data_IF_592341596264
#
_entry.id   IF_592341596264
#
_cell.length_a   1.000
_cell.length_b   1.000
_cell.length_c   1.000
_cell.angle_alpha   90.00
_cell.angle_beta   90.00
_cell.angle_gamma   90.00
#
_symmetry.space_group_name_H-M   'P 1'
#
loop_
_entity.id
_entity.type
_entity.pdbx_description
1 polymer ?
#
# COMPACT_ATOMS: atom_id res chain seq x y z
N UNK A 1 22.57 15.51 14.84
CA UNK A 1 21.85 16.05 13.66
C UNK A 1 20.37 14.90 13.96
N UNK A 2 19.20 15.22 13.51
CA UNK A 2 18.02 14.49 13.29
C UNK A 2 18.21 13.43 12.52
N UNK A 3 17.22 12.11 12.72
CA UNK A 3 16.63 12.13 11.06
C UNK A 3 15.93 12.92 10.13
N UNK A 4 14.99 13.82 10.92
CA UNK A 4 14.60 14.08 9.72
C UNK A 4 15.43 15.66 9.15
N UNK A 5 16.56 16.48 9.77
CA UNK A 5 17.44 17.05 9.42
C UNK A 5 18.51 16.15 8.01
N UNK A 6 18.24 14.99 8.14
CA UNK A 6 19.35 13.67 7.20
C UNK A 6 18.41 13.86 5.90
N UNK A 7 17.30 13.81 6.62
CA UNK A 7 16.08 12.90 5.32
C UNK A 7 15.61 14.36 4.36
N UNK A 8 16.01 15.69 4.95
CA UNK A 8 15.50 16.69 4.37
C UNK A 8 16.85 17.29 3.56
N UNK A 9 18.25 16.66 3.92
CA UNK A 9 18.97 16.87 3.09
C UNK A 9 19.48 15.85 1.96
N UNK A 10 18.82 14.59 1.94
CA UNK A 10 19.01 13.74 1.04
C UNK A 10 18.53 12.62 1.45
N UNK A 11 19.33 12.34 2.23
CA UNK A 11 19.55 10.90 3.02
C UNK A 11 18.45 9.95 3.50
N UNK A 12 17.54 10.08 2.39
CA UNK A 12 16.20 9.26 2.27
C UNK A 12 16.03 7.81 2.53
N UNK A 13 16.78 7.17 2.38
CA UNK A 13 17.08 5.28 2.04
C UNK A 13 17.77 5.32 3.09
N UNK A 14 18.72 6.06 3.62
CA UNK A 14 19.71 5.62 4.78
C UNK A 14 18.68 5.89 5.77
N UNK A 15 18.42 7.51 6.10
CA UNK A 15 17.63 7.25 7.02
C UNK A 15 16.25 6.18 7.26
N UNK A 16 15.69 5.98 6.76
CA UNK A 16 14.54 4.62 6.39
C UNK A 16 15.08 3.41 6.81
N UNK A 17 16.07 3.15 6.75
CA UNK A 17 16.77 1.96 6.90
C UNK A 17 16.95 1.88 8.35
N UNK A 18 17.46 2.97 8.58
CA UNK A 18 17.99 3.42 10.23
C UNK A 18 16.73 3.24 11.15
N UNK A 19 15.12 3.87 10.96
CA UNK A 19 14.29 3.55 11.32
C UNK A 19 13.66 2.29 11.29
N UNK A 20 13.78 1.82 10.54
CA UNK A 20 13.15 0.25 10.29
C UNK A 20 14.29 -0.67 11.28
N UNK A 21 15.36 -0.61 11.70
CA UNK A 21 16.30 -1.58 12.25
C UNK A 21 16.19 -0.78 13.45
N UNK A 22 15.58 -0.41 14.35
CA UNK A 22 15.39 0.12 15.55
C UNK A 22 14.17 -0.87 15.70
N UNK A 23 12.89 -1.32 14.62
CA UNK A 23 11.95 -2.09 15.44
C UNK A 23 11.47 -0.97 15.82
N UNK A 24 10.60 -2.07 17.09
CA UNK A 24 9.92 -1.89 18.17
C UNK A 24 10.00 -0.35 18.73
N UNK A 25 11.89 0.01 19.20
CA UNK A 25 12.27 1.01 19.25
C UNK A 25 12.21 2.41 18.94
N UNK A 26 12.07 2.62 17.96
CA UNK A 26 11.23 3.63 16.97
C UNK A 26 10.53 4.44 17.81
N UNK A 27 9.11 3.55 18.38
CA UNK A 27 8.26 4.11 19.00
C UNK A 27 8.87 5.10 20.79
N UNK A 28 9.98 4.99 21.41
CA UNK A 28 10.61 5.03 22.40
C UNK A 28 10.83 6.24 22.17
N UNK A 29 10.83 7.32 23.33
CA UNK A 29 11.79 8.41 23.18
C UNK A 29 13.04 8.62 23.33
N UNK A 30 14.00 9.46 22.76
CA UNK A 30 13.98 10.95 21.41
C UNK A 30 13.55 9.82 20.38
N UNK A 31 13.48 8.99 19.90
CA UNK A 31 13.70 8.81 18.32
C UNK A 31 12.07 9.12 18.08
N UNK A 32 11.02 8.44 18.86
CA UNK A 32 9.97 8.66 18.30
C UNK A 32 9.31 10.24 17.55
N UNK A 33 9.75 11.00 17.84
CA UNK A 33 9.00 12.17 17.61
C UNK A 33 9.61 12.85 16.32
N UNK A 34 10.93 12.31 16.11
CA UNK A 34 11.82 12.55 14.61
C UNK A 34 11.54 11.41 13.89
N UNK A 35 11.08 10.38 14.60
CA UNK A 35 10.40 8.96 13.23
C UNK A 35 9.31 9.74 12.74
N UNK A 36 7.95 10.38 13.53
CA UNK A 36 6.97 10.74 13.51
C UNK A 36 7.09 11.97 12.33
N UNK A 37 8.24 12.91 12.59
CA UNK A 37 8.69 13.80 12.10
C UNK A 37 8.98 13.40 10.25
N UNK A 38 9.82 12.87 10.39
CA UNK A 38 10.04 11.76 9.02
C UNK A 38 8.99 11.31 8.09
N UNK A 39 8.15 10.39 9.13
CA UNK A 39 7.08 9.90 8.44
C UNK A 39 6.24 11.11 7.68
N UNK A 40 6.22 11.85 8.29
CA UNK A 40 4.83 13.40 7.85
C UNK A 40 5.29 13.78 6.89
N UNK A 41 7.03 13.80 6.87
CA UNK A 41 7.35 14.51 5.45
C UNK A 41 7.42 13.73 4.35
N UNK A 42 7.81 12.19 4.66
CA UNK A 42 7.49 11.34 3.70
C UNK A 42 5.90 11.35 2.94
N UNK A 43 4.77 11.45 3.77
CA UNK A 43 4.00 11.48 3.71
C UNK A 43 3.28 12.71 2.65
N UNK A 44 3.90 13.86 2.81
CA UNK A 44 3.22 15.19 2.68
C UNK A 44 4.31 14.85 1.03
N UNK A 45 5.55 14.87 0.69
CA UNK A 45 5.63 14.45 -0.43
C UNK A 45 4.65 13.17 -1.33
N UNK A 46 4.17 12.08 -0.37
CA UNK A 46 3.40 11.10 -1.42
C UNK A 46 1.86 12.13 -2.00
N UNK A 47 1.71 13.04 -0.99
CA UNK A 47 0.12 13.77 -1.22
C UNK A 47 0.80 14.47 -1.99
N UNK A 48 1.85 15.33 -2.17
CA UNK A 48 2.41 16.23 -3.47
C UNK A 48 2.25 15.54 -4.97
N UNK A 49 2.78 13.96 -4.79
CA UNK A 49 2.65 13.17 -5.92
C UNK A 49 1.35 12.58 -6.54
N UNK A 50 0.39 12.55 -5.39
CA UNK A 50 -0.81 12.50 -5.68
C UNK A 50 -1.45 13.40 -6.37
N UNK A 51 -1.19 14.57 -5.66
CA UNK A 51 -2.25 15.79 -6.87
C UNK A 51 -1.71 15.81 -8.49
N UNK A 52 -0.15 15.91 -8.52
CA UNK A 52 0.49 15.90 -9.42
C UNK A 52 -0.41 14.60 -10.35
N UNK A 53 0.04 13.38 -10.31
CA UNK A 53 -1.02 11.90 -11.35
C UNK A 53 -2.68 12.20 -11.22
N UNK A 54 -3.01 12.58 -10.12
CA UNK A 54 -4.47 13.25 -10.37
C UNK A 54 -4.74 13.77 -11.17
N UNK A 55 -3.80 15.23 -11.35
CA UNK A 55 -3.93 16.40 -12.24
C UNK A 55 -4.10 16.11 -13.85
N UNK A 56 -2.70 15.06 -13.84
CA UNK A 56 -2.30 14.55 -14.86
C UNK A 56 -3.20 13.64 -15.69
N UNK A 57 -3.75 12.69 -15.04
CA UNK A 57 -4.63 11.63 -15.37
C UNK A 57 -6.21 12.58 -15.96
N UNK A 58 -6.58 13.48 -14.97
CA UNK A 58 -7.90 14.31 -15.51
C UNK A 58 -7.30 15.13 -16.87
N UNK A 59 -6.01 15.52 -16.80
CA UNK A 59 -5.86 16.36 -18.05
C UNK A 59 -5.88 15.65 -19.77
N UNK A 60 -5.26 14.00 -19.22
CA UNK A 60 -5.58 13.12 -20.13
C UNK A 60 -6.76 12.57 -20.28
N UNK A 61 -7.85 12.48 -19.94
CA UNK A 61 -9.54 12.16 -19.88
C UNK A 61 -9.87 10.99 -19.46
N UNK A 62 -8.60 11.05 -18.15
CA UNK A 62 -8.81 9.88 -17.27
C UNK A 62 -10.11 9.92 -16.56
N UNK A 63 -10.76 8.70 -16.83
CA UNK A 63 -12.05 8.82 -15.92
C UNK A 63 -11.95 7.98 -14.71
N UNK A 64 -11.94 8.40 -13.38
CA UNK A 64 -12.00 8.00 -12.07
C UNK A 64 -13.33 7.66 -11.85
N UNK A 65 -13.63 6.20 -10.76
CA UNK A 65 -14.38 5.59 -10.84
C UNK A 65 -15.57 4.77 -11.55
N UNK A 66 -14.86 4.35 -12.99
CA UNK A 66 -15.15 4.07 -13.82
C UNK A 66 -14.66 2.69 -14.43
N UNK A 67 -15.54 1.56 -14.51
CA UNK A 67 -15.09 0.33 -15.33
C UNK A 67 -15.11 0.51 -16.39
N UNK A 68 -14.32 -0.70 -17.46
CA UNK A 68 -14.53 -0.54 -18.87
C UNK A 68 -16.07 -1.38 -19.28
N UNK A 69 -16.67 -2.02 -18.27
CA UNK A 69 -18.27 -2.56 -18.53
C UNK A 69 -19.18 -1.82 -18.32
N UNK A 70 -19.06 -0.24 -18.15
CA UNK A 70 -19.77 0.75 -17.73
C UNK A 70 -20.27 1.08 -16.34
N UNK A 71 -19.87 -0.02 -15.53
CA UNK A 71 -20.58 0.37 -13.83
C UNK A 71 -19.72 1.46 -13.62
N UNK A 72 -20.06 1.89 -12.53
CA UNK A 72 -19.36 3.22 -11.55
C UNK A 72 -19.24 2.84 -10.28
N UNK A 73 -18.21 2.76 -9.52
CA UNK A 73 -17.95 2.98 -8.19
C UNK A 73 -18.48 4.29 -7.58
N UNK A 74 -18.44 4.38 -6.77
CA UNK A 74 -18.78 5.25 -5.44
C UNK A 74 -17.44 5.47 -5.28
N UNK A 75 -17.14 6.63 -5.03
CA UNK A 75 -16.19 7.65 -5.32
C UNK A 75 -16.24 8.69 -4.53
N UNK A 76 -15.54 9.30 -3.32
CA UNK A 76 -15.50 11.01 -3.10
C UNK A 76 -14.82 11.78 -3.69
N UNK A 77 -14.08 11.07 -4.62
CA UNK A 77 -12.58 11.61 -5.18
C UNK A 77 -12.11 10.63 -5.79
N UNK A 78 -10.75 11.44 -6.25
CA UNK A 78 -9.71 10.86 -6.47
C UNK A 78 -8.69 10.67 -5.23
N UNK A 79 -8.54 11.77 -4.48
CA UNK A 79 -7.74 12.14 -3.75
C UNK A 79 -8.59 12.86 -2.40
N UNK A 80 -8.88 12.58 -1.39
CA UNK A 80 -9.38 12.94 -0.56
C UNK A 80 -8.91 13.44 0.91
N UNK A 81 -8.89 14.63 1.20
CA UNK A 81 -8.33 15.48 2.10
C UNK A 81 -8.41 14.64 3.62
N UNK A 82 -7.69 14.94 4.55
CA UNK A 82 -7.67 14.09 5.79
C UNK A 82 -8.93 14.95 6.95
N UNK A 83 -9.90 14.80 7.58
CA UNK A 83 -11.09 15.21 7.97
C UNK A 83 -10.53 15.36 9.38
N UNK A 84 -11.66 16.12 9.94
CA UNK A 84 -11.39 15.37 11.86
C UNK A 84 -11.95 14.34 11.90
N UNK A 85 -12.95 13.70 11.35
CA UNK A 85 -13.40 12.48 11.27
C UNK A 85 -12.52 11.10 11.42
N UNK A 86 -11.79 11.63 9.90
CA UNK A 86 -10.93 10.21 9.44
C UNK A 86 -9.81 10.39 11.08
N UNK A 87 -9.45 11.43 11.26
CA UNK A 87 -8.62 11.40 12.29
C UNK A 87 -9.14 11.07 13.71
N UNK A 88 -10.24 10.91 14.17
CA UNK A 88 -10.40 9.87 15.29
C UNK A 88 -10.91 8.54 14.66
N UNK A 89 -11.26 8.41 13.63
CA UNK A 89 -11.17 6.95 13.18
C UNK A 89 -9.78 6.39 13.13
N UNK A 90 -8.80 7.25 12.84
CA UNK A 90 -7.44 6.29 13.12
C UNK A 90 -7.19 6.35 14.37
N UNK A 91 -7.84 7.09 15.72
CA UNK A 91 -7.33 7.18 16.67
C UNK A 91 -8.50 5.88 17.39
N UNK A 92 -9.63 5.78 17.14
CA UNK A 92 -10.37 4.61 17.55
C UNK A 92 -9.74 3.04 17.14
N UNK A 93 -9.35 3.05 15.64
CA UNK A 93 -8.51 2.07 14.91
C UNK A 93 -7.41 1.43 15.98
N UNK A 94 -6.06 2.58 16.23
CA UNK A 94 -5.36 2.28 17.34
C UNK A 94 -5.87 1.88 17.98
N UNK A 95 -6.94 2.26 19.00
CA UNK A 95 -7.46 1.37 20.21
C UNK A 95 -7.76 0.33 20.46
N UNK A 96 -8.21 -0.32 19.12
CA UNK A 96 -8.83 -1.50 19.36
C UNK A 96 -7.74 -2.62 18.65
N UNK A 97 -6.90 -2.32 17.57
CA UNK A 97 -5.89 -3.34 17.57
C UNK A 97 -4.59 -2.93 17.61
N UNK A 98 -4.54 -1.94 18.62
CA UNK A 98 -2.75 -1.59 18.98
C UNK A 98 -2.02 -0.32 18.04
N UNK A 99 -1.13 -0.43 18.45
CA UNK A 99 -0.12 1.18 17.86
C UNK A 99 0.11 0.06 16.02
N UNK A 100 -0.68 1.34 15.33
CA UNK A 100 -0.40 1.27 13.59
C UNK A 100 0.68 1.58 13.16
N UNK A 101 1.62 1.53 12.43
CA UNK A 101 2.45 1.63 11.42
C UNK A 101 2.87 3.04 11.05
N UNK A 102 3.65 4.08 11.96
CA UNK A 102 3.81 5.65 11.83
C UNK A 102 3.79 5.81 10.53
N UNK A 103 4.16 5.32 9.71
CA UNK A 103 4.00 5.56 7.90
C UNK A 103 2.32 5.62 7.54
N UNK A 104 1.35 4.41 8.19
CA UNK A 104 0.25 5.15 8.32
C UNK A 104 -0.47 5.45 9.01
N UNK A 105 -0.25 5.79 10.07
CA UNK A 105 -0.83 6.96 10.40
C UNK A 105 -0.45 8.57 9.94
N UNK A 106 0.86 8.49 10.04
CA UNK A 106 1.22 9.53 8.98
C UNK A 106 0.41 10.05 7.43
N UNK A 107 0.02 8.78 6.98
CA UNK A 107 -0.53 8.91 5.21
C UNK A 107 -2.15 9.17 5.91
N UNK A 108 -2.73 8.55 6.82
CA UNK A 108 -4.05 9.15 6.79
C UNK A 108 -4.13 10.67 7.46
N UNK A 109 -2.58 11.14 7.97
CA UNK A 109 -2.63 12.61 8.52
C UNK A 109 -2.83 13.77 7.54
N UNK A 110 -1.53 13.22 6.57
CA UNK A 110 -0.92 13.86 5.86
C UNK A 110 -2.05 14.36 4.11
N UNK A 111 -1.93 13.10 4.11
CA UNK A 111 -2.88 12.49 2.47
C UNK A 111 -4.39 12.55 2.74
N UNK A 112 -4.52 11.65 3.42
CA UNK A 112 -5.97 11.44 4.12
C UNK A 112 -6.32 10.13 2.75
N UNK A 113 -7.14 9.98 2.29
CA UNK A 113 -7.47 8.71 1.07
C UNK A 113 -7.18 8.92 -0.42
N UNK A 114 -6.63 7.83 -1.28
CA UNK A 114 -6.22 8.36 -2.64
C UNK A 114 -7.07 6.92 -3.57
N UNK A 115 -8.10 7.03 -4.08
CA UNK A 115 -8.61 6.13 -4.87
C UNK A 115 -8.39 6.28 -6.88
N UNK A 116 -7.55 5.82 -7.32
CA UNK A 116 -7.12 6.15 -9.00
C UNK A 116 -7.83 5.26 -9.38
N UNK A 117 -9.02 4.30 -8.72
CA UNK A 117 -9.39 3.16 -10.01
C UNK A 117 -10.05 3.83 -10.93
N UNK A 118 -10.04 3.74 -11.78
CA UNK A 118 -10.76 4.16 -13.26
C UNK A 118 -10.70 3.53 -14.63
N UNK A 119 -10.57 4.24 -15.65
CA UNK A 119 -10.51 3.81 -16.84
C UNK A 119 -9.88 5.08 -17.55
N UNK A 120 -9.37 4.75 -18.62
CA UNK A 120 -9.03 5.51 -19.67
C UNK A 120 -9.28 4.72 -21.22
N UNK A 121 -9.48 4.58 -22.29
CA UNK A 121 -9.52 4.33 -23.73
C UNK A 121 -8.23 3.39 -24.35
N UNK A 122 -7.33 4.21 -24.00
CA UNK A 122 -6.05 3.56 -24.37
C UNK A 122 -4.98 3.22 -23.42
N UNK A 123 -5.96 2.82 -22.25
CA UNK A 123 -5.19 2.08 -21.20
C UNK A 123 -5.45 0.75 -21.51
N UNK A 124 -5.13 -0.63 -20.37
CA UNK A 124 -5.41 -1.96 -20.35
C UNK A 124 -6.50 -1.67 -19.55
N UNK A 125 -7.66 -2.82 -19.57
CA UNK A 125 -8.81 -2.88 -19.16
C UNK A 125 -8.34 -3.35 -17.65
N UNK A 126 -7.12 -3.77 -17.05
CA UNK A 126 -6.82 -4.35 -16.14
C UNK A 126 -5.34 -3.70 -15.72
N UNK A 127 -5.47 -2.13 -15.18
CA UNK A 127 -4.69 -1.31 -14.60
C UNK A 127 -4.93 -1.50 -13.28
N UNK A 128 -3.49 -1.70 -12.54
CA UNK A 128 -3.29 -2.06 -10.82
C UNK A 128 -3.56 -0.42 -10.39
N UNK A 129 -4.57 0.24 -10.43
CA UNK A 129 -4.37 1.73 -9.78
C UNK A 129 -3.91 1.61 -8.36
N UNK A 130 -3.33 2.51 -7.46
CA UNK A 130 -3.22 2.75 -6.30
C UNK A 130 -4.65 3.50 -5.73
N UNK A 131 -5.00 2.50 -4.75
CA UNK A 131 -6.51 2.76 -3.95
C UNK A 131 -5.77 2.48 -2.51
N UNK A 132 -6.43 3.34 -1.72
CA UNK A 132 -5.88 3.48 -0.15
C UNK A 132 -7.34 3.96 0.41
N UNK A 133 -8.08 3.20 1.28
CA UNK A 133 -9.53 3.76 1.65
C UNK A 133 -9.00 4.17 2.65
N UNK A 134 -10.15 5.17 3.28
CA UNK A 134 -10.33 6.28 4.40
C UNK A 134 -10.00 5.03 5.64
N UNK A 135 -9.70 5.66 6.89
CA UNK A 135 -9.78 4.43 7.95
C UNK A 135 -10.77 3.85 8.38
N UNK A 136 -12.41 4.82 8.11
CA UNK A 136 -13.78 4.37 8.39
C UNK A 136 -13.93 3.02 7.86
N UNK A 137 -12.97 2.37 6.59
CA UNK A 137 -13.75 1.46 5.86
C UNK A 137 -12.86 0.27 6.30
N UNK A 138 -11.24 0.61 7.29
CA UNK A 138 -10.60 -0.40 8.39
C UNK A 138 -11.58 -0.68 9.23
N UNK A 139 -11.98 0.13 10.03
CA UNK A 139 -13.03 0.33 11.11
C UNK A 139 -14.12 -0.61 10.55
N UNK A 140 -15.00 -0.20 9.68
CA UNK A 140 -15.94 -1.04 9.90
C UNK A 140 -15.56 -2.60 8.96
N UNK A 141 -14.32 -2.63 8.34
CA UNK A 141 -13.92 -4.38 8.26
C UNK A 141 -13.64 -4.59 9.52
N UNK A 142 -12.94 -3.89 10.32
CA UNK A 142 -12.50 -4.85 11.99
C UNK A 142 -14.57 -5.00 12.74
N UNK A 143 -15.36 -4.12 12.78
CA UNK A 143 -16.64 -4.72 13.28
C UNK A 143 -17.47 -5.61 12.60
N UNK A 144 -16.91 -5.92 11.22
CA UNK A 144 -17.92 -7.14 10.87
C UNK A 144 -17.18 -8.42 10.83
N UNK A 145 -16.00 -8.21 11.14
CA UNK A 145 -14.51 -9.50 11.80
C UNK A 145 -15.23 -9.77 12.65
N UNK A 146 -15.24 -8.36 13.98
CA UNK A 146 -15.98 -8.76 15.31
C UNK A 146 -17.01 -9.57 15.42
N UNK A 147 -17.92 -9.17 15.29
CA UNK A 147 -19.49 -9.79 14.90
C UNK A 147 -18.99 -10.94 14.34
N UNK A 148 -18.70 -11.75 13.45
CA UNK A 148 -18.60 -12.94 12.60
C UNK A 148 -17.69 -13.59 14.10
N UNK A 149 -16.67 -13.11 14.56
CA UNK A 149 -16.39 -14.35 15.82
C UNK A 149 -17.26 -14.68 16.74
N UNK A 150 -18.00 -13.19 17.44
CA UNK A 150 -19.16 -13.90 18.66
C UNK A 150 -20.12 -14.55 17.77
N UNK A 151 -20.54 -14.74 17.07
CA UNK A 151 -21.62 -15.77 16.33
C UNK A 151 -21.58 -17.40 16.08
N UNK A 152 -19.98 -17.31 16.43
CA UNK A 152 -19.79 -19.03 16.26
C UNK A 152 -18.59 -19.50 17.62
N UNK A 153 -19.55 -20.05 18.50
CA UNK A 153 -19.13 -20.52 19.77
C UNK A 153 -18.86 -21.98 19.94
N UNK A 154 -18.08 -22.32 18.66
CA UNK A 154 -17.99 -23.71 19.01
C UNK A 154 -16.48 -23.63 18.73
N UNK A 155 -15.72 -23.99 19.58
CA UNK A 155 -14.03 -23.81 20.35
C UNK A 155 -13.46 -24.85 19.35
N UNK A 156 -13.66 -24.85 18.21
CA UNK A 156 -12.58 -25.81 17.28
C UNK A 156 -12.49 -24.72 16.27
N UNK A 157 -11.58 -24.02 16.26
CA UNK A 157 -10.55 -22.92 15.50
C UNK A 157 -9.54 -23.71 15.58
N UNK A 158 -9.57 -24.93 15.02
CA UNK A 158 -7.96 -25.14 14.61
C UNK A 158 -7.99 -24.45 13.19
N UNK A 159 -7.37 -23.52 12.93
CA UNK A 159 -7.37 -22.40 11.86
C UNK A 159 -6.40 -23.21 10.95
N UNK A 160 -7.25 -23.99 9.92
CA UNK A 160 -6.02 -24.81 9.11
C UNK A 160 -6.87 -24.16 7.33
N UNK A 161 -6.51 -23.12 6.98
CA UNK A 161 -6.59 -22.49 5.07
C UNK A 161 -5.85 -23.54 4.45
N UNK A 162 -6.70 -24.65 4.15
CA UNK A 162 -5.89 -25.42 2.81
C UNK A 162 -5.41 -24.33 2.12
N UNK A 163 -4.87 -24.26 2.07
CA UNK A 163 -3.82 -23.81 0.92
C UNK A 163 -3.28 -24.77 -0.24
N UNK A 164 -4.64 -24.80 -1.05
CA UNK A 164 -4.49 -25.88 -2.55
C UNK A 164 -3.21 -25.28 -2.98
N UNK A 165 -2.14 -26.12 -3.03
CA UNK A 165 -0.82 -26.02 -3.55
C UNK A 165 -1.34 -25.46 -5.42
N UNK A 166 -1.07 -24.15 -5.61
CA UNK A 166 -1.22 -23.60 -6.52
C UNK A 166 0.63 -23.52 -7.06
N UNK A 167 0.59 -24.67 -7.71
CA UNK A 167 2.62 -24.57 -8.19
C UNK A 167 2.64 -23.46 -9.39
N UNK A 168 3.04 -22.65 -8.66
CA UNK A 168 4.10 -20.84 -8.71
C UNK A 168 5.22 -21.78 -9.30
N UNK A 169 5.04 -22.27 -10.75
CA UNK A 169 6.74 -22.21 -11.71
C UNK A 169 7.16 -20.65 -11.47
N UNK A 170 7.79 -20.35 -10.98
CA UNK A 170 9.00 -19.12 -11.69
C UNK A 170 9.29 -19.32 -10.49
N UNK A 171 10.73 -19.74 -10.89
CA UNK A 171 12.22 -20.00 -10.70
C UNK A 171 13.12 -18.41 -11.04
N UNK A 172 12.45 -17.25 -10.75
CA UNK A 172 13.75 -16.53 -10.44
C UNK A 172 14.07 -15.66 -9.33
N UNK A 173 15.74 -15.90 -8.81
CA UNK A 173 15.60 -15.25 -7.82
C UNK A 173 15.79 -13.89 -7.21
N UNK A 174 15.15 -13.59 -6.34
CA UNK A 174 15.79 -12.56 -5.24
C UNK A 174 14.85 -12.01 -4.71
N UNK A 175 14.41 -12.28 -3.29
CA UNK A 175 13.52 -11.84 -2.26
C UNK A 175 12.25 -10.83 -2.71
N UNK A 176 11.42 -11.43 -2.72
CA UNK A 176 10.10 -10.65 -2.43
C UNK A 176 9.83 -11.21 -1.14
N UNK A 177 9.63 -10.26 -0.19
CA UNK A 177 8.69 -9.94 1.01
C UNK A 177 6.84 -10.47 0.73
N UNK A 178 6.55 -11.09 2.08
CA UNK A 178 4.89 -10.97 1.32
C UNK A 178 4.49 -9.60 2.05
N UNK A 179 3.49 -9.29 1.74
CA UNK A 179 3.00 -7.65 1.98
C UNK A 179 1.48 -8.11 2.67
N UNK A 180 1.71 -8.97 3.54
CA UNK A 180 1.13 -8.53 4.79
C UNK A 180 1.18 -8.41 6.26
N UNK A 181 0.92 -7.71 6.87
CA UNK A 181 1.30 -6.97 7.90
C UNK A 181 0.15 -8.06 8.93
N UNK A 182 1.16 -9.02 9.33
CA UNK A 182 0.34 -9.72 10.66
C UNK A 182 0.33 -9.05 12.21
N UNK A 183 -0.66 -8.49 12.54
CA UNK A 183 -0.65 -7.98 13.48
C UNK A 183 -0.46 -9.32 14.63
N UNK A 184 0.20 -8.32 16.11
CA UNK A 184 0.55 -9.64 17.29
C UNK A 184 -1.31 -10.51 18.35
N UNK A 185 -2.41 -9.60 17.68
CA UNK A 185 -3.69 -9.91 17.48
C UNK A 185 -4.19 -10.62 15.98
N UNK A 186 -4.40 -11.80 16.41
CA UNK A 186 -4.87 -12.18 14.65
C UNK A 186 -6.04 -11.80 13.98
N UNK A 187 -6.32 -10.69 13.82
CA UNK A 187 -7.14 -9.94 13.12
C UNK A 187 -6.38 -9.62 12.02
N UNK A 188 -6.99 -9.68 10.49
CA UNK A 188 -6.51 -9.34 9.47
C UNK A 188 -7.10 -8.37 9.36
N UNK A 189 -6.20 -7.37 9.00
CA UNK A 189 -6.51 -5.63 8.50
C UNK A 189 -6.32 -5.84 7.41
N UNK A 190 -7.02 -5.68 6.45
CA UNK A 190 -6.67 -5.42 4.76
C UNK A 190 -7.21 -4.13 4.48
N UNK A 191 -6.01 -3.09 4.23
CA UNK A 191 -6.21 -1.76 3.41
C UNK A 191 -6.51 -1.67 2.07
N UNK A 192 -6.64 -2.95 1.68
CA UNK A 192 -6.97 -3.48 0.40
C UNK A 192 -8.53 -3.60 -0.53
N UNK A 193 -8.72 -2.96 -0.86
CA UNK A 193 -10.48 -3.08 -1.02
C UNK A 193 -11.01 -4.96 -1.38
N UNK A 194 -12.11 -5.39 -1.09
CA UNK A 194 -12.71 -6.65 -1.26
C UNK A 194 -13.25 -6.73 -2.97
N UNK A 195 -13.80 -5.31 -3.41
CA UNK A 195 -14.64 -5.20 -4.83
C UNK A 195 -14.12 -5.86 -5.97
N UNK A 196 -13.17 -6.75 -5.93
CA UNK A 196 -12.28 -7.39 -6.97
C UNK A 196 -12.95 -8.98 -7.48
N UNK A 197 -14.18 -8.90 -7.76
CA UNK A 197 -14.62 -9.48 -8.30
C UNK A 197 -14.62 -9.93 -9.46
N UNK A 198 -13.17 -10.74 -9.73
CA UNK A 198 -12.73 -10.77 -11.45
C UNK A 198 -11.77 -11.86 -11.10
N UNK A 199 -11.93 -13.06 -10.56
CA UNK A 199 -10.88 -14.23 -11.24
C UNK A 199 -11.43 -15.38 -10.79
N UNK A 200 -12.02 -15.76 -11.96
CA UNK A 200 -12.59 -17.11 -11.39
C UNK A 200 -13.34 -17.29 -13.41
N UNK A 201 -12.12 -17.50 -14.27
CA UNK A 201 -11.96 -18.22 -15.12
C UNK A 201 -10.94 -18.04 -15.84
N UNK A 202 -10.16 -18.75 -16.55
CA UNK A 202 -9.13 -19.18 -17.91
C UNK A 202 -7.08 -18.82 -17.70
N UNK A 203 -6.59 -19.76 -17.75
CA UNK A 203 -5.23 -19.76 -17.70
C UNK A 203 -4.55 -19.04 -19.25
N UNK A 204 -4.49 -18.20 -19.02
CA UNK A 204 -3.17 -18.26 -19.77
C UNK A 204 -2.86 -16.50 -20.20
N UNK A 205 -1.85 -16.00 -20.37
CA UNK A 205 -1.18 -14.49 -21.09
C UNK A 205 -0.32 -14.18 -19.45
N UNK A 206 0.42 -13.56 -19.74
CA UNK A 206 2.04 -13.48 -20.31
C UNK A 206 2.86 -12.44 -19.84
N UNK A 207 3.57 -12.08 -19.35
CA UNK A 207 4.13 -11.32 -19.02
C UNK A 207 5.16 -10.27 -20.00
N UNK A 208 5.13 -8.70 -20.31
CA UNK A 208 6.03 -8.16 -20.45
C UNK A 208 5.68 -6.89 -19.94
N UNK A 209 7.10 -6.42 -19.12
CA UNK A 209 7.30 -5.02 -18.19
C UNK A 209 6.41 -3.58 -18.70
N UNK A 210 6.58 -2.75 -17.73
CA UNK A 210 6.83 -1.13 -18.05
C UNK A 210 7.37 -0.97 -17.11
N UNK A 211 8.90 -0.10 -16.96
CA UNK A 211 9.67 0.38 -15.98
C UNK A 211 9.95 1.87 -16.14
N UNK A 212 9.43 2.56 -15.19
CA UNK A 212 9.63 3.79 -14.74
C UNK A 212 8.45 4.55 -13.74
N UNK A 213 9.02 4.04 -12.57
CA UNK A 213 9.21 5.15 -11.00
C UNK A 213 9.62 4.54 -10.34
N UNK A 214 10.24 5.96 -9.75
CA UNK A 214 11.22 5.91 -9.15
C UNK A 214 11.34 5.24 -7.43
N UNK A 215 11.73 4.28 -7.18
CA UNK A 215 12.13 3.67 -6.41
C UNK A 215 13.64 2.95 -6.21
N UNK A 216 14.40 3.79 -5.59
CA UNK A 216 15.89 3.55 -5.24
C UNK A 216 16.16 2.10 -4.76
N UNK A 217 17.26 1.56 -5.24
CA UNK A 217 17.31 0.06 -5.44
C UNK A 217 17.29 -0.99 -6.80
N UNK A 218 17.11 -0.28 -7.59
CA UNK A 218 17.05 -1.01 -8.68
C UNK A 218 18.37 -0.53 -9.60
N UNK A 219 19.43 -1.18 -9.42
CA UNK A 219 20.31 -0.57 -10.28
C UNK A 219 20.78 -1.76 -11.65
N UNK A 220 20.21 -0.99 -12.51
CA UNK A 220 20.35 -1.65 -13.90
C UNK A 220 21.86 -1.97 -14.52
N UNK A 221 22.04 -3.55 -14.20
CA UNK A 221 23.77 -4.13 -14.73
C UNK A 221 24.02 -3.66 -16.33
N UNK A 222 24.82 -2.62 -16.01
CA UNK A 222 25.36 -2.52 -17.18
C UNK A 222 26.12 -3.58 -17.68
N UNK A 223 25.47 -4.01 -18.87
CA UNK A 223 26.43 -5.23 -19.49
C UNK A 223 28.07 -4.71 -20.56
N UNK A 224 28.86 -4.51 -19.63
CA UNK A 224 29.99 -4.57 -20.35
C UNK A 224 30.03 -5.08 -21.82
N UNK A 225 30.20 -4.70 -22.74
CA UNK A 225 30.59 -5.23 -23.69
C UNK A 225 31.81 -5.37 -24.11
N UNK A 226 32.61 -6.34 -24.43
CA UNK A 226 33.77 -6.84 -24.08
C UNK A 226 34.11 -7.99 -24.24
N UNK A 227 34.26 -8.82 -25.12
CA UNK A 227 35.21 -9.82 -25.74
C UNK A 227 34.71 -11.06 -25.83
N UNK A 228 33.98 -12.00 -26.84
CA UNK A 228 35.00 -13.03 -27.47
C UNK A 228 34.69 -13.27 -29.30
N UNK A 229 35.53 -13.59 -29.95
CA UNK A 229 35.61 -14.05 -31.35
C UNK A 229 36.11 -15.16 -30.73
N UNK A 230 35.22 -16.56 -31.71
CA UNK A 230 35.85 -18.01 -32.03
C UNK A 230 34.93 -18.45 -31.85
N UNK A 231 34.27 -19.37 -33.16
CA UNK A 231 34.97 -19.28 -34.64
C UNK A 231 33.97 -19.26 -36.12
#
# INVERSE_FOLDING_TARGET
>A
MSYLERYLAGEQEQVWAELLALGADVRREPVLADARAVAAETMRRVRRNCERIVGRLQAAGYKFGAYPDGEERWTEGPLVAPTAESRADVEALAGRVGPLPLSLEAFWSEVGSVDLVGMHPSLPDMSDPLAVDPPEGALEELEDWEADRDEEPDGSSHFERRSRPTTISRTTSAAALPTACSFPTSAPISCCSKNATCCTSSPTCGSRSFAGAAFPGWTAGRRSSSIWSMD
#
